data_IF_608000385153
#
_entry.id   IF_608000385153
#
_cell.length_a   1.000
_cell.length_b   1.000
_cell.length_c   1.000
_cell.angle_alpha   90.00
_cell.angle_beta   90.00
_cell.angle_gamma   90.00
#
_symmetry.space_group_name_H-M   'P 1'
#
loop_
_entity.id
_entity.type
_entity.pdbx_description
1 polymer ?
#
# COMPACT_ATOMS: atom_id res chain seq x y z
N UNK A 1 0.13 0.91 24.22
CA UNK A 1 1.25 1.49 23.55
C UNK A 1 0.83 2.78 22.61
N UNK A 2 1.62 3.81 23.27
CA UNK A 2 1.68 4.95 22.34
C UNK A 2 2.19 5.41 21.19
N UNK A 3 1.81 5.71 20.09
CA UNK A 3 2.93 6.20 19.08
C UNK A 3 3.16 7.69 19.49
N UNK A 4 4.17 8.30 19.31
CA UNK A 4 4.53 9.49 19.50
C UNK A 4 4.54 10.11 18.41
N UNK A 5 4.24 10.88 17.89
CA UNK A 5 4.16 11.94 16.87
C UNK A 5 5.37 12.95 17.19
N UNK A 6 6.37 12.73 16.46
CA UNK A 6 8.05 13.29 16.88
C UNK A 6 8.07 14.35 16.04
N UNK A 7 7.15 14.77 15.18
CA UNK A 7 7.21 16.12 14.69
C UNK A 7 6.18 17.15 15.67
N UNK A 8 7.05 18.35 16.89
CA UNK A 8 6.95 18.58 17.10
C UNK A 8 7.24 20.11 16.79
N UNK A 9 7.89 20.24 15.53
CA UNK A 9 8.75 21.63 15.11
C UNK A 9 10.41 21.82 15.78
N UNK A 10 10.61 20.73 16.38
CA UNK A 10 11.87 20.95 17.41
C UNK A 10 12.84 19.48 17.57
N UNK A 11 12.05 18.49 16.91
CA UNK A 11 12.36 17.06 16.71
C UNK A 11 11.71 16.87 15.11
N UNK A 12 12.49 15.87 14.32
CA UNK A 12 12.09 16.17 13.03
C UNK A 12 11.99 14.02 13.22
N UNK A 13 10.81 13.47 12.54
CA UNK A 13 10.45 12.48 12.93
C UNK A 13 8.82 11.70 11.98
N UNK A 14 9.38 10.47 11.50
CA UNK A 14 7.97 10.31 11.12
C UNK A 14 7.57 9.51 12.91
N UNK A 15 6.20 9.45 12.90
CA UNK A 15 5.31 8.83 14.30
C UNK A 15 5.80 7.03 14.24
N UNK A 16 6.55 7.14 15.26
CA UNK A 16 7.09 5.66 16.30
C UNK A 16 6.59 5.71 17.31
N UNK A 17 6.75 3.56 17.05
CA UNK A 17 6.56 3.56 18.36
C UNK A 17 7.15 4.05 19.43
N UNK A 18 6.34 4.46 21.00
CA UNK A 18 7.31 4.91 21.92
C UNK A 18 8.48 3.55 22.19
N UNK A 19 9.13 4.38 22.84
CA UNK A 19 10.34 3.58 23.54
C UNK A 19 9.19 2.81 24.74
N UNK A 20 10.76 1.58 24.95
CA UNK A 20 10.06 0.73 26.52
C UNK A 20 9.61 1.84 27.53
N UNK A 21 11.11 2.51 27.35
CA UNK A 21 11.19 3.72 28.91
C UNK A 21 10.19 4.49 28.69
N UNK A 22 9.62 5.16 27.63
CA UNK A 22 8.77 6.05 27.15
C UNK A 22 7.19 5.51 27.59
N UNK A 23 6.87 3.84 27.77
CA UNK A 23 5.51 3.76 27.52
C UNK A 23 5.41 3.13 29.47
N UNK A 24 6.69 2.51 30.07
CA UNK A 24 6.74 2.58 31.44
C UNK A 24 6.35 3.50 32.39
N UNK A 25 6.78 5.02 31.71
CA UNK A 25 6.70 5.99 32.60
C UNK A 25 5.27 6.59 32.73
N UNK A 26 4.19 6.16 32.20
CA UNK A 26 3.21 6.58 31.96
C UNK A 26 2.10 5.30 31.34
N UNK A 27 2.14 4.50 32.18
CA UNK A 27 1.44 2.94 32.02
C UNK A 27 -0.27 3.19 31.88
N UNK A 28 -0.73 3.07 30.48
CA UNK A 28 -2.32 2.92 30.47
C UNK A 28 -3.09 1.81 31.24
N UNK A 29 -4.13 2.19 31.75
CA UNK A 29 -4.63 1.05 32.18
C UNK A 29 -6.08 0.81 30.88
N UNK A 30 -5.68 -0.05 30.57
CA UNK A 30 -6.48 -0.20 28.92
C UNK A 30 -7.04 -1.70 29.22
N UNK A 31 -8.41 -2.10 29.79
CA UNK A 31 -8.72 -3.61 30.00
C UNK A 31 -9.78 -3.09 28.24
N UNK A 32 -9.39 -4.81 28.10
CA UNK A 32 -10.37 -5.36 26.68
C UNK A 32 -11.63 -5.98 27.74
N UNK A 33 -12.41 -5.89 26.97
CA UNK A 33 -13.56 -6.72 27.36
C UNK A 33 -13.79 -7.76 26.83
N UNK A 34 -13.39 -8.96 27.68
CA UNK A 34 -13.96 -10.20 27.56
C UNK A 34 -15.04 -11.22 27.64
N UNK A 35 -15.66 -11.72 26.70
CA UNK A 35 -16.66 -13.09 26.94
C UNK A 35 -15.80 -14.24 27.06
N UNK A 36 -15.55 -14.97 27.69
CA UNK A 36 -15.21 -15.87 28.15
C UNK A 36 -16.36 -17.17 27.52
N UNK A 37 -16.00 -18.49 27.08
CA UNK A 37 -16.88 -19.53 27.24
C UNK A 37 -17.40 -20.34 28.32
N UNK A 38 -18.18 -21.05 28.25
CA UNK A 38 -18.84 -22.32 28.98
C UNK A 38 -17.90 -22.99 29.37
N UNK A 39 -17.37 -23.44 30.37
CA UNK A 39 -16.36 -24.67 31.06
C UNK A 39 -16.78 -25.81 30.11
N UNK A 40 -16.14 -26.63 29.39
CA UNK A 40 -16.64 -27.89 28.38
C UNK A 40 -15.63 -29.20 29.04
N UNK A 41 -15.97 -30.44 28.86
CA UNK A 41 -15.49 -31.25 29.00
C UNK A 41 -14.87 -32.39 27.32
N UNK A 42 -13.58 -32.57 27.54
CA UNK A 42 -13.20 -33.01 26.18
C UNK A 42 -13.10 -34.53 27.08
N UNK A 43 -13.19 -35.07 25.23
CA UNK A 43 -13.08 -36.90 25.93
C UNK A 43 -11.59 -36.84 25.35
N UNK A 44 -10.50 -38.15 25.32
CA UNK A 44 -9.49 -38.23 24.86
C UNK A 44 -10.08 -38.41 23.22
N UNK A 45 -8.60 -37.50 22.83
CA UNK A 45 -8.59 -37.69 20.91
C UNK A 45 -10.16 -36.65 20.48
N UNK A 46 -10.77 -36.33 21.47
CA UNK A 46 -11.85 -35.18 21.05
C UNK A 46 -11.25 -33.62 20.79
N UNK A 47 -12.08 -33.19 19.36
CA UNK A 47 -11.70 -31.41 19.47
C UNK A 47 -12.42 -30.65 19.37
N UNK A 48 -12.63 -29.67 19.90
CA UNK A 48 -13.45 -28.65 20.11
C UNK A 48 -13.01 -26.87 20.09
N UNK A 49 -14.02 -26.27 19.38
CA UNK A 49 -13.31 -25.03 18.88
C UNK A 49 -14.26 -23.67 20.27
N UNK A 50 -13.75 -23.46 21.15
CA UNK A 50 -13.90 -22.76 22.08
C UNK A 50 -13.98 -21.25 21.40
N UNK A 51 -14.81 -20.43 21.94
CA UNK A 51 -15.05 -19.18 21.23
C UNK A 51 -14.60 -17.87 22.12
N UNK A 52 -13.64 -17.19 22.25
CA UNK A 52 -13.67 -15.78 22.63
C UNK A 52 -14.36 -14.68 22.09
N UNK A 53 -14.91 -13.95 22.91
CA UNK A 53 -15.28 -12.44 22.20
C UNK A 53 -14.08 -11.58 22.85
N UNK A 54 -13.25 -10.60 22.26
CA UNK A 54 -13.00 -8.95 22.64
C UNK A 54 -13.59 -8.34 22.37
N UNK A 55 -14.40 -7.47 23.61
CA UNK A 55 -14.45 -5.81 23.00
C UNK A 55 -13.49 -5.03 22.98
N UNK A 56 -13.28 -4.13 21.95
CA UNK A 56 -12.21 -3.48 21.85
C UNK A 56 -12.28 -2.48 23.50
N UNK A 57 -11.08 -2.41 23.93
CA UNK A 57 -10.99 -1.29 25.37
C UNK A 57 -11.50 -0.43 25.43
N UNK A 58 -12.02 0.20 26.00
CA UNK A 58 -12.49 1.75 26.30
C UNK A 58 -11.43 2.51 26.82
N UNK A 59 -11.25 3.44 26.20
CA UNK A 59 -9.82 4.64 27.09
C UNK A 59 -8.57 4.52 26.06
N UNK A 60 -7.99 5.60 25.68
CA UNK A 60 -6.97 5.46 24.75
C UNK A 60 -7.26 6.43 24.09
N UNK A 61 -6.19 7.05 23.14
CA UNK A 61 -6.52 7.98 21.73
C UNK A 61 -6.51 7.32 20.69
N UNK A 62 -7.43 7.08 20.03
CA UNK A 62 -7.21 5.56 18.57
C UNK A 62 -6.09 5.87 17.36
N UNK A 63 -5.81 7.24 17.59
CA UNK A 63 -4.88 8.10 16.45
C UNK A 63 -3.20 7.56 17.34
N UNK A 64 -3.32 7.25 18.63
CA UNK A 64 -1.85 7.02 18.83
C UNK A 64 -1.94 5.27 19.08
N UNK A 65 -2.42 4.61 18.35
CA UNK A 65 -3.06 3.11 18.34
C UNK A 65 -2.47 2.46 19.74
N UNK A 66 -3.30 2.40 20.58
CA UNK A 66 -2.96 2.15 21.83
C UNK A 66 -3.15 0.34 21.86
N UNK A 67 -2.23 -0.33 21.79
CA UNK A 67 -1.97 -1.58 21.85
C UNK A 67 -2.18 -2.33 22.93
N UNK A 68 -3.02 -3.00 23.00
CA UNK A 68 -2.89 -4.24 24.41
C UNK A 68 -3.31 -5.23 23.85
N UNK A 69 -2.56 -6.44 24.71
CA UNK A 69 -2.38 -7.83 24.95
C UNK A 69 -2.28 -8.86 26.11
N UNK A 70 -2.10 -9.79 26.49
CA UNK A 70 -2.62 -10.68 27.39
C UNK A 70 -2.19 -12.23 27.36
N UNK A 71 -2.64 -13.16 28.06
CA UNK A 71 -2.77 -14.73 27.10
C UNK A 71 -4.04 -14.97 28.20
N UNK A 72 -4.74 -15.84 26.98
CA UNK A 72 -5.92 -16.89 27.79
C UNK A 72 -5.08 -17.85 28.57
N UNK A 73 -5.56 -18.63 29.40
CA UNK A 73 -5.35 -19.90 30.47
C UNK A 73 -6.60 -20.75 30.11
N UNK A 74 -6.01 -21.74 29.76
CA UNK A 74 -6.92 -22.92 29.92
C UNK A 74 -6.01 -23.81 30.59
N UNK A 75 -7.06 -24.03 31.73
CA UNK A 75 -6.85 -24.92 32.77
C UNK A 75 -7.44 -25.99 32.62
N UNK A 76 -6.69 -27.61 32.91
CA UNK A 76 -7.80 -28.88 32.84
C UNK A 76 -7.63 -28.82 34.57
N UNK A 77 -8.22 -29.82 34.49
CA UNK A 77 -9.06 -30.25 36.03
C UNK A 77 -7.77 -31.79 36.36
N UNK A 78 -7.34 -31.91 35.33
CA UNK A 78 -6.19 -33.48 35.25
C UNK A 78 -4.96 -32.42 35.43
N UNK A 79 -4.65 -31.08 35.78
CA UNK A 79 -3.41 -29.92 36.07
C UNK A 79 -2.93 -30.07 34.65
N UNK A 80 -2.98 -29.85 33.96
CA UNK A 80 -2.88 -29.53 32.56
C UNK A 80 -3.04 -28.16 32.28
N UNK A 81 -2.50 -26.72 31.90
CA UNK A 81 -2.22 -25.64 31.62
C UNK A 81 -1.78 -25.56 30.04
N UNK A 82 -2.37 -24.63 29.28
CA UNK A 82 -2.30 -24.42 28.03
C UNK A 82 -2.20 -22.89 27.76
N UNK A 83 -1.23 -21.59 27.69
CA UNK A 83 -1.51 -20.45 27.83
C UNK A 83 -1.25 -20.00 25.94
N UNK A 84 -2.64 -19.14 25.61
CA UNK A 84 -2.50 -18.47 24.01
C UNK A 84 -2.37 -17.19 24.22
N UNK A 85 -1.16 -16.33 24.15
CA UNK A 85 -1.20 -14.89 24.00
C UNK A 85 -2.05 -14.49 22.65
N UNK A 86 -2.08 -13.11 23.14
CA UNK A 86 -2.88 -12.35 22.24
C UNK A 86 -2.11 -11.08 22.22
N UNK A 87 -2.24 -10.00 21.03
CA UNK A 87 -2.45 -8.93 21.12
C UNK A 87 -3.70 -8.22 19.87
N UNK A 88 -3.78 -7.17 20.17
CA UNK A 88 -5.09 -6.13 19.61
C UNK A 88 -4.24 -5.04 19.43
N UNK A 89 -5.13 -3.91 18.68
CA UNK A 89 -5.01 -2.80 18.85
C UNK A 89 -6.05 -2.02 18.78
N UNK A 90 -6.25 -1.17 19.92
CA UNK A 90 -8.03 -0.57 19.95
C UNK A 90 -8.20 0.52 19.14
N UNK A 91 -7.81 0.59 17.93
CA UNK A 91 -8.16 1.56 17.14
C UNK A 91 -8.56 0.79 15.64
N UNK A 92 -9.09 1.84 14.96
CA UNK A 92 -9.71 1.34 13.78
C UNK A 92 -8.35 1.84 12.14
N UNK A 93 -7.60 0.77 12.01
CA UNK A 93 -6.40 1.10 11.24
C UNK A 93 -6.70 1.73 10.04
N UNK A 94 -7.88 1.40 9.23
CA UNK A 94 -8.15 2.27 7.81
C UNK A 94 -8.68 3.50 8.28
N UNK A 95 -8.71 3.81 9.19
CA UNK A 95 -9.45 5.38 9.53
C UNK A 95 -7.92 5.85 10.43
N UNK A 96 -7.53 5.85 11.30
CA UNK A 96 -5.88 6.09 12.31
C UNK A 96 -4.70 6.00 11.44
N UNK A 97 -4.43 5.64 10.55
CA UNK A 97 -3.06 5.46 9.50
C UNK A 97 -3.44 6.23 8.27
N UNK A 98 -2.06 7.66 8.51
CA UNK A 98 -2.24 8.09 7.28
C UNK A 98 -2.18 7.09 6.04
N UNK A 99 -2.15 8.01 4.73
CA UNK A 99 -2.09 7.26 3.22
C UNK A 99 -0.73 6.55 3.46
N UNK A 100 -0.76 5.76 2.62
CA UNK A 100 0.25 4.16 2.64
C UNK A 100 1.56 4.83 1.73
N UNK A 101 1.20 5.76 0.63
CA UNK A 101 2.25 6.51 0.38
C UNK A 101 3.22 7.76 1.11
N UNK A 102 4.52 7.83 1.05
CA UNK A 102 5.56 8.70 1.50
C UNK A 102 5.20 10.00 0.81
N UNK A 103 4.18 10.41 1.31
CA UNK A 103 3.54 11.62 0.31
C UNK A 103 3.86 13.45 0.78
N UNK A 104 3.98 14.64 0.15
CA UNK A 104 4.43 14.43 -0.82
C UNK A 104 5.68 14.33 -1.12
N UNK A 105 6.51 13.76 -0.09
CA UNK A 105 8.21 14.31 -0.47
C UNK A 105 9.05 12.91 -1.40
N UNK A 106 8.09 11.73 -1.73
CA UNK A 106 8.91 10.77 -2.56
C UNK A 106 8.13 10.28 -3.51
N UNK A 107 6.88 10.83 -4.46
CA UNK A 107 6.31 10.67 -5.16
C UNK A 107 7.02 11.76 -6.41
N UNK A 108 7.33 10.71 -7.29
CA UNK A 108 8.15 11.69 -8.81
C UNK A 108 7.61 10.25 -9.75
N UNK A 109 7.20 11.38 -10.83
CA UNK A 109 6.10 11.07 -11.92
C UNK A 109 6.96 11.94 -12.82
N UNK A 110 7.47 11.34 -14.14
CA UNK A 110 9.05 11.91 -14.83
C UNK A 110 8.95 11.43 -16.38
N UNK A 111 9.96 11.89 -17.03
CA UNK A 111 9.74 11.29 -18.20
C UNK A 111 10.87 12.34 -18.85
N UNK A 112 11.79 11.08 -20.19
CA UNK A 112 12.69 12.26 -20.90
C UNK A 112 14.06 11.57 -20.04
N UNK A 113 15.02 12.17 -20.68
CA UNK A 113 16.82 12.60 -20.05
C UNK A 113 17.01 13.19 -19.19
N UNK A 114 16.18 14.52 -18.94
CA UNK A 114 15.93 15.72 -18.47
C UNK A 114 14.94 15.22 -17.05
N UNK A 115 14.15 14.21 -17.13
CA UNK A 115 13.31 14.18 -15.39
C UNK A 115 12.58 15.15 -15.58
N UNK A 116 11.82 15.29 -16.56
CA UNK A 116 10.92 16.57 -16.85
C UNK A 116 9.36 16.01 -15.96
N UNK A 117 9.02 16.63 -14.59
CA UNK A 117 7.40 15.88 -14.35
C UNK A 117 6.35 15.89 -14.91
N UNK A 118 6.19 15.29 -14.63
CA UNK A 118 4.78 14.83 -15.46
C UNK A 118 3.74 15.90 -15.55
N UNK A 119 3.50 17.16 -14.30
CA UNK A 119 2.68 18.30 -15.03
C UNK A 119 3.51 19.18 -15.95
N UNK A 120 4.37 18.89 -16.52
CA UNK A 120 4.62 19.73 -17.31
C UNK A 120 4.78 19.18 -18.72
N UNK A 121 5.20 17.80 -18.35
CA UNK A 121 4.98 16.45 -19.79
C UNK A 121 4.57 15.63 -19.28
N UNK A 122 2.68 15.68 -20.05
CA UNK A 122 2.03 14.27 -19.99
C UNK A 122 2.04 13.82 -21.01
N UNK A 123 2.82 13.67 -22.17
CA UNK A 123 2.87 12.56 -23.40
C UNK A 123 4.18 12.08 -23.40
N UNK A 124 3.71 11.13 -24.08
CA UNK A 124 4.78 10.42 -24.44
C UNK A 124 4.48 9.76 -25.99
N UNK A 125 5.85 9.37 -26.70
CA UNK A 125 6.19 8.47 -27.96
C UNK A 125 6.50 7.32 -27.65
N UNK A 126 6.86 7.05 -26.58
CA UNK A 126 7.70 5.22 -25.98
C UNK A 126 9.03 5.54 -26.86
N UNK A 127 9.89 6.19 -27.07
CA UNK A 127 11.10 5.66 -27.58
C UNK A 127 12.04 5.88 -26.63
N UNK A 128 12.76 4.53 -26.36
CA UNK A 128 13.41 3.93 -25.93
C UNK A 128 15.14 4.30 -25.98
N UNK A 129 15.22 5.33 -26.55
CA UNK A 129 16.46 5.63 -27.56
C UNK A 129 16.96 6.72 -26.22
N UNK A 130 18.61 6.15 -26.16
CA UNK A 130 19.34 6.96 -24.99
C UNK A 130 19.27 8.62 -25.45
N UNK A 131 19.14 9.11 -25.90
CA UNK A 131 18.72 10.56 -26.21
C UNK A 131 17.56 11.28 -26.09
N UNK A 132 16.26 10.14 -25.88
CA UNK A 132 14.80 10.63 -26.03
C UNK A 132 14.27 9.84 -24.40
N UNK A 133 14.69 8.69 -24.14
CA UNK A 133 14.10 8.03 -23.18
C UNK A 133 12.38 8.86 -22.66
N UNK A 134 11.79 8.62 -23.66
CA UNK A 134 10.37 9.64 -24.06
C UNK A 134 9.18 8.46 -23.41
N UNK A 135 9.23 7.39 -21.79
CA UNK A 135 8.89 6.95 -21.72
C UNK A 135 8.40 7.54 -19.72
N UNK A 136 7.72 6.84 -19.01
CA UNK A 136 7.11 7.84 -17.50
C UNK A 136 7.88 6.86 -16.88
N UNK A 137 8.59 7.29 -15.78
CA UNK A 137 9.17 6.88 -14.65
C UNK A 137 8.46 7.05 -13.52
N UNK A 138 7.81 6.31 -12.51
CA UNK A 138 7.38 6.71 -11.56
C UNK A 138 8.13 6.29 -10.24
N UNK A 139 8.12 6.68 -9.33
CA UNK A 139 8.46 6.47 -8.30
C UNK A 139 7.93 7.02 -7.39
N UNK A 140 7.60 5.81 -5.99
CA UNK A 140 7.14 6.08 -4.69
C UNK A 140 7.90 5.16 -3.56
N UNK A 141 7.48 5.54 -2.05
CA UNK A 141 7.42 4.85 -1.36
C UNK A 141 6.28 4.60 -0.43
N UNK A 142 6.45 3.58 0.34
CA UNK A 142 5.52 3.13 1.10
C UNK A 142 5.58 3.00 2.69
N UNK A 143 5.25 4.39 3.14
CA UNK A 143 4.82 4.43 4.64
C UNK A 143 4.31 3.20 5.36
N UNK A 144 3.17 2.71 4.69
CA UNK A 144 2.83 1.38 5.49
C UNK A 144 3.27 -0.36 4.45
N UNK A 145 3.23 -1.09 4.99
CA UNK A 145 2.82 -2.56 3.95
C UNK A 145 1.33 -2.24 3.11
N UNK A 146 1.20 -2.73 1.86
CA UNK A 146 -0.03 -2.86 0.98
C UNK A 146 -0.01 -4.03 0.64
N UNK A 147 -1.15 -4.69 0.85
CA UNK A 147 -1.59 -5.62 0.31
C UNK A 147 -1.88 -6.45 -0.93
N UNK A 148 -1.97 -4.83 -1.66
CA UNK A 148 -2.29 -4.77 -2.95
C UNK A 148 -1.69 -3.25 -3.16
N UNK A 149 -0.86 -3.15 -4.54
CA UNK A 149 -0.83 -1.67 -5.24
C UNK A 149 -0.98 -2.02 -6.51
N UNK A 150 -1.64 -0.54 -7.40
CA UNK A 150 -2.04 -0.83 -8.62
C UNK A 150 -1.60 0.21 -9.28
N UNK A 151 -1.26 0.19 -10.60
CA UNK A 151 -1.34 1.29 -11.38
C UNK A 151 -2.08 0.74 -12.52
N UNK A 152 -3.35 1.72 -12.62
CA UNK A 152 -4.33 1.63 -13.68
C UNK A 152 -4.64 2.59 -15.13
N UNK A 153 -4.81 2.28 -16.43
CA UNK A 153 -5.04 2.89 -17.02
C UNK A 153 -6.54 3.27 -16.94
N UNK A 154 -7.09 3.90 -17.32
CA UNK A 154 -8.15 4.47 -17.71
C UNK A 154 -8.66 5.56 -19.19
N UNK A 155 -9.72 5.74 -19.60
CA UNK A 155 -10.06 6.33 -20.69
C UNK A 155 -10.27 7.73 -20.12
N UNK A 156 -9.97 8.44 -21.44
CA UNK A 156 -9.99 10.19 -20.83
C UNK A 156 -11.03 11.11 -19.66
N UNK A 157 -11.66 10.33 -20.11
CA UNK A 157 -12.94 11.10 -19.28
C UNK A 157 -13.61 10.16 -18.14
N UNK A 158 -12.49 9.56 -17.27
CA UNK A 158 -12.81 8.33 -16.41
C UNK A 158 -12.56 9.66 -15.30
N UNK A 159 -13.52 8.84 -14.20
CA UNK A 159 -13.77 9.72 -12.86
C UNK A 159 -13.55 9.08 -11.36
N UNK A 160 -13.11 9.18 -10.34
CA UNK A 160 -12.96 8.32 -9.51
C UNK A 160 -14.28 7.64 -8.82
N UNK A 161 -15.51 8.48 -8.89
CA UNK A 161 -16.59 7.94 -8.46
C UNK A 161 -17.22 6.52 -9.43
N UNK A 162 -16.55 6.19 -10.67
CA UNK A 162 -16.88 5.26 -11.51
C UNK A 162 -15.96 3.76 -10.92
N UNK A 163 -14.96 4.18 -9.94
CA UNK A 163 -14.12 2.80 -9.62
C UNK A 163 -14.51 1.70 -9.20
N UNK A 164 -14.37 0.54 -9.67
CA UNK A 164 -15.00 -0.44 -8.93
C UNK A 164 -13.91 -1.48 -8.91
N UNK A 165 -13.90 -2.69 -8.01
CA UNK A 165 -13.05 -3.67 -7.97
C UNK A 165 -13.96 -5.10 -8.16
N UNK A 166 -13.24 -6.18 -8.29
CA UNK A 166 -11.84 -6.17 -9.13
C UNK A 166 -12.22 -5.47 -10.55
N UNK A 167 -11.49 -4.79 -11.57
CA UNK A 167 -11.47 -3.91 -12.13
C UNK A 167 -11.80 -4.79 -13.35
N UNK A 168 -12.75 -4.49 -14.39
CA UNK A 168 -12.60 -5.55 -15.66
C UNK A 168 -12.70 -4.59 -17.09
N UNK A 169 -11.63 -5.13 -17.92
CA UNK A 169 -11.38 -3.98 -19.38
C UNK A 169 -12.25 -4.35 -19.76
N UNK A 170 -12.28 -2.65 -20.19
CA UNK A 170 -13.57 -2.87 -20.97
C UNK A 170 -14.73 -1.80 -20.29
N UNK A 171 -14.91 -2.01 -18.83
CA UNK A 171 -16.15 -1.82 -17.93
C UNK A 171 -15.85 -0.53 -17.05
N UNK A 172 -16.52 0.06 -16.88
CA UNK A 172 -16.59 1.46 -16.02
C UNK A 172 -15.40 2.40 -16.44
N UNK A 173 -14.76 2.73 -17.90
CA UNK A 173 -13.87 3.33 -18.58
C UNK A 173 -12.25 2.26 -18.45
N UNK A 174 -11.99 1.33 -17.49
CA UNK A 174 -10.72 0.56 -17.28
C UNK A 174 -10.35 0.00 -18.39
N UNK A 175 -9.34 0.58 -18.97
CA UNK A 175 -8.23 -0.11 -20.13
C UNK A 175 -7.33 -1.06 -19.95
N UNK A 176 -6.60 -1.29 -18.26
CA UNK A 176 -6.33 -2.15 -17.85
C UNK A 176 -5.30 -1.55 -17.04
N UNK A 177 -4.27 -2.76 -16.48
CA UNK A 177 -3.00 -1.95 -15.35
C UNK A 177 -1.85 -1.91 -16.62
N UNK A 178 -0.97 -1.49 -16.19
CA UNK A 178 0.18 -1.53 -16.95
C UNK A 178 1.14 -2.14 -16.14
N UNK A 179 2.40 -2.73 -16.95
CA UNK A 179 3.69 -3.30 -16.40
C UNK A 179 4.91 -2.18 -15.81
N UNK A 180 5.62 -2.71 -15.49
CA UNK A 180 7.14 -2.10 -15.95
C UNK A 180 8.29 -3.29 -16.12
N UNK A 181 9.48 -2.36 -16.78
CA UNK A 181 10.60 -2.86 -16.64
C UNK A 181 10.99 -3.99 -15.33
N UNK A 182 11.71 -4.95 -15.53
CA UNK A 182 11.45 -6.10 -14.55
C UNK A 182 12.98 -5.31 -13.52
N UNK A 183 14.02 -4.65 -13.73
CA UNK A 183 14.87 -4.08 -13.17
C UNK A 183 15.21 -2.57 -13.87
N UNK A 184 14.05 -1.43 -13.07
CA UNK A 184 14.37 -0.38 -12.94
C UNK A 184 14.82 -0.01 -12.45
N UNK A 185 15.96 0.91 -12.63
CA UNK A 185 17.17 1.81 -11.48
C UNK A 185 15.95 3.38 -11.86
N UNK A 186 16.03 3.84 -10.33
CA UNK A 186 15.69 5.30 -10.09
C UNK A 186 16.62 6.50 -10.77
N UNK A 187 16.02 7.01 -11.69
CA UNK A 187 17.14 7.70 -12.60
C UNK A 187 17.80 6.95 -13.56
N UNK A 188 17.76 6.09 -13.52
CA UNK A 188 18.83 5.68 -14.69
C UNK A 188 17.95 5.27 -16.44
N UNK A 189 18.61 4.99 -17.25
CA UNK A 189 18.06 4.91 -18.50
C UNK A 189 17.75 3.81 -18.93
N UNK A 190 16.86 3.45 -19.85
CA UNK A 190 16.81 1.96 -20.58
C UNK A 190 17.54 1.98 -21.88
N UNK A 191 18.59 0.99 -22.05
CA UNK A 191 19.59 0.96 -22.61
C UNK A 191 19.23 -0.23 -24.16
N UNK A 192 18.30 0.10 -24.75
CA UNK A 192 17.72 -0.88 -25.77
C UNK A 192 18.94 -2.17 -26.13
N UNK A 193 20.27 -1.51 -26.09
CA UNK A 193 20.75 -2.53 -26.66
C UNK A 193 21.49 -3.90 -25.55
N UNK A 194 21.18 -3.55 -24.40
CA UNK A 194 21.40 -4.19 -23.20
C UNK A 194 20.49 -4.98 -22.09
N UNK A 195 19.18 -4.17 -22.48
CA UNK A 195 17.66 -4.35 -21.74
C UNK A 195 16.94 -4.74 -22.54
N UNK A 196 16.08 -5.62 -21.98
CA UNK A 196 15.04 -6.18 -22.93
C UNK A 196 13.83 -5.89 -22.43
N UNK A 197 12.83 -4.99 -23.66
CA UNK A 197 11.49 -3.66 -22.89
C UNK A 197 10.15 -4.80 -22.62
N UNK A 198 10.46 -6.00 -22.76
CA UNK A 198 9.56 -7.31 -22.88
C UNK A 198 9.64 -8.08 -21.27
N UNK A 199 10.80 -7.69 -21.07
CA UNK A 199 11.15 -8.29 -19.78
C UNK A 199 10.40 -7.53 -18.41
N UNK A 200 9.13 -8.02 -18.25
CA UNK A 200 7.83 -6.61 -17.41
C UNK A 200 7.81 -7.76 -16.13
N UNK A 201 7.32 -7.00 -15.12
CA UNK A 201 6.11 -7.23 -13.99
C UNK A 201 4.92 -6.39 -14.11
N UNK A 202 4.27 -7.05 -14.25
CA UNK A 202 2.78 -6.55 -14.67
C UNK A 202 1.96 -6.22 -12.82
N UNK A 203 1.38 -4.85 -13.31
CA UNK A 203 0.34 -4.80 -11.75
C UNK A 203 -0.77 -5.43 -11.87
N UNK A 204 -1.76 -5.82 -10.76
CA UNK A 204 -1.31 -5.51 -9.80
C UNK A 204 -0.05 -6.06 -8.48
N UNK A 205 0.70 -5.08 -8.11
CA UNK A 205 1.83 -5.99 -7.14
C UNK A 205 1.08 -6.17 -5.88
N UNK A 206 1.55 -7.67 -4.94
CA UNK A 206 0.69 -8.03 -3.95
C UNK A 206 2.11 -8.23 -2.72
N UNK A 207 1.26 -7.75 -1.77
CA UNK A 207 2.25 -7.97 0.00
C UNK A 207 3.52 -7.40 -0.19
N UNK A 208 3.27 -5.75 -0.78
CA UNK A 208 4.67 -5.53 -0.68
C UNK A 208 4.62 -4.91 0.90
N UNK A 209 5.89 -4.50 1.36
CA UNK A 209 7.06 -4.30 2.69
C UNK A 209 6.46 -3.08 2.50
N UNK A 210 6.44 -2.43 3.49
CA UNK A 210 7.08 -0.75 3.84
C UNK A 210 8.12 -0.47 3.09
N UNK A 211 8.51 0.57 3.15
CA UNK A 211 9.89 1.24 3.02
C UNK A 211 10.51 1.63 4.58
N UNK A 212 12.02 1.12 4.65
CA UNK A 212 12.92 1.80 5.26
C UNK A 212 13.66 2.97 4.67
N UNK A 213 14.03 3.92 5.62
CA UNK A 213 14.72 5.13 5.43
C UNK A 213 16.28 4.78 5.54
N UNK A 214 16.76 5.00 4.10
CA UNK A 214 18.58 4.89 3.02
C UNK A 214 18.39 3.79 2.54
N UNK A 215 17.12 3.27 2.05
CA UNK A 215 16.95 2.61 1.10
C UNK A 215 15.59 3.39 0.06
N UNK A 216 16.06 2.75 -1.53
CA UNK A 216 14.99 2.74 -2.74
C UNK A 216 13.81 2.89 -2.55
N UNK A 217 12.79 3.15 -2.69
CA UNK A 217 11.40 2.74 -2.19
C UNK A 217 11.34 2.18 -3.69
N UNK A 218 10.08 1.82 -4.35
CA UNK A 218 9.11 1.01 -5.66
C UNK A 218 9.49 2.20 -7.06
N UNK A 219 10.50 1.66 -7.90
CA UNK A 219 10.51 2.55 -9.44
C UNK A 219 9.82 1.81 -10.32
N UNK A 220 9.01 1.77 -10.95
CA UNK A 220 8.65 1.76 -12.27
C UNK A 220 8.75 2.63 -13.56
N UNK A 221 9.46 1.81 -14.56
CA UNK A 221 9.55 2.06 -16.15
C UNK A 221 8.56 1.70 -16.70
N UNK A 222 7.26 2.20 -17.10
CA UNK A 222 6.16 1.79 -18.20
C UNK A 222 6.59 1.84 -19.40
N UNK A 223 6.77 1.19 -20.15
CA UNK A 223 7.30 0.61 -21.80
C UNK A 223 6.67 0.19 -22.48
N UNK A 224 5.08 1.05 -21.92
CA UNK A 224 4.12 1.04 -22.82
C UNK A 224 3.19 -0.51 -22.89
N UNK A 225 3.77 -1.11 -22.26
CA UNK A 225 3.15 -2.30 -22.55
C UNK A 225 2.57 -2.50 -21.46
N UNK A 226 1.45 -3.42 -21.60
CA UNK A 226 -0.04 -3.67 -20.59
C UNK A 226 0.22 -4.84 -20.01
N UNK A 227 -0.67 -5.22 -18.61
CA UNK A 227 -0.54 -6.63 -17.97
C UNK A 227 -1.25 -7.60 -18.67
N UNK A 228 -1.93 -7.59 -19.68
CA UNK A 228 -2.37 -8.33 -20.60
C UNK A 228 -2.02 -8.81 -21.90
N UNK A 229 -0.59 -8.08 -21.98
CA UNK A 229 -0.02 -8.36 -22.83
C UNK A 229 0.26 -7.30 -24.16
N UNK A 230 -1.02 -7.04 -24.12
CA UNK A 230 -1.12 -5.82 -25.52
C UNK A 230 -0.46 -4.55 -24.80
N UNK A 231 -0.11 -3.47 -26.40
CA UNK A 231 0.58 -2.52 -25.91
C UNK A 231 -0.32 -1.18 -25.53
N UNK A 232 -0.47 0.03 -25.41
CA UNK A 232 -1.24 1.28 -25.21
C UNK A 232 -1.30 1.51 -26.39
N UNK A 233 -2.53 1.68 -26.84
CA UNK A 233 -2.83 2.85 -28.18
C UNK A 233 -2.57 4.17 -27.78
N UNK A 234 -2.31 4.76 -29.20
CA UNK A 234 -2.73 6.57 -28.85
C UNK A 234 -3.59 6.91 -29.04
N UNK A 235 -3.52 8.03 -28.06
CA UNK A 235 -4.76 8.34 -27.18
C UNK A 235 -4.72 9.18 -25.89
N UNK A 236 -5.89 9.63 -25.38
CA UNK A 236 -5.56 10.25 -24.29
C UNK A 236 -6.43 9.40 -23.18
N UNK A 237 -5.75 9.52 -21.86
CA UNK A 237 -6.15 8.50 -20.81
C UNK A 237 -5.81 9.22 -19.83
N UNK A 238 -6.56 8.45 -18.27
CA UNK A 238 -6.29 9.12 -17.14
C UNK A 238 -5.62 7.77 -16.39
N UNK A 239 -4.59 7.99 -15.55
CA UNK A 239 -3.70 7.32 -14.75
C UNK A 239 -3.79 6.96 -13.51
N UNK A 240 -4.46 5.99 -13.09
CA UNK A 240 -4.23 6.12 -11.00
C UNK A 240 -3.42 5.50 -10.83
N UNK A 241 -3.04 5.88 -9.93
CA UNK A 241 -1.77 4.99 -8.78
C UNK A 241 -2.58 5.20 -7.46
N UNK A 242 -2.65 3.85 -6.86
CA UNK A 242 -3.47 2.97 -6.18
C UNK A 242 -2.85 2.09 -5.08
N UNK A 243 -2.54 2.24 -3.78
CA UNK A 243 -2.74 1.79 -2.88
C UNK A 243 -3.76 0.90 -1.50
N UNK A 244 -4.11 0.30 -1.61
CA UNK A 244 -4.96 -0.51 -0.60
C UNK A 244 -4.22 -0.16 0.74
N UNK A 245 -5.37 1.04 1.33
CA UNK A 245 -4.66 1.04 2.99
C UNK A 245 -5.01 -0.68 3.98
N UNK A 246 -4.22 -0.19 4.91
CA UNK A 246 -3.84 -1.65 5.79
C UNK A 246 -5.35 -1.75 6.98
N UNK A 247 -5.42 -3.29 6.59
CA UNK A 247 -6.90 -3.89 6.71
C UNK A 247 -7.90 -3.68 6.17
N UNK A 248 -8.04 -2.90 4.98
CA UNK A 248 -9.38 -2.41 4.70
C UNK A 248 -9.85 -3.69 3.32
N UNK A 249 -11.16 -3.22 3.36
CA UNK A 249 -12.01 -3.83 2.29
C UNK A 249 -11.51 -3.27 0.49
N UNK A 250 -10.99 -4.00 -0.44
CA UNK A 250 -10.35 -3.38 -1.94
C UNK A 250 -12.26 -2.88 -2.32
N UNK A 251 -12.92 -3.78 -2.12
CA UNK A 251 -14.55 -3.28 -2.95
C UNK A 251 -14.82 -1.51 -2.29
N UNK A 252 -13.98 -1.40 -1.33
CA UNK A 252 -14.74 0.47 -0.76
C UNK A 252 -13.66 1.22 -1.27
N UNK A 253 -14.20 1.58 -2.18
CA UNK A 253 -13.02 3.22 -3.10
C UNK A 253 -12.26 3.71 -1.89
N UNK A 254 -13.48 4.13 -1.04
CA UNK A 254 -11.87 4.70 0.29
C UNK A 254 -11.02 4.36 0.93
N UNK A 255 -11.06 3.02 0.69
CA UNK A 255 -10.26 2.11 1.20
C UNK A 255 -8.95 1.90 0.23
N UNK A 256 -8.94 2.69 -0.98
CA UNK A 256 -7.27 2.86 -1.45
C UNK A 256 -7.19 4.45 -1.41
N UNK A 257 -5.77 4.34 -0.83
CA UNK A 257 -5.07 5.74 -0.65
C UNK A 257 -4.05 5.25 -2.51
N UNK A 258 -4.62 7.31 -3.01
CA UNK A 258 -4.48 7.18 -4.43
C UNK A 258 -3.88 8.84 -4.15
N UNK A 259 -2.96 8.39 -5.62
CA UNK A 259 -2.39 9.83 -5.99
C UNK A 259 -3.55 11.20 -6.68
N UNK A 260 -3.96 12.18 -5.91
CA UNK A 260 -4.40 13.06 -5.77
C UNK A 260 -4.11 14.17 -7.37
N UNK A 261 -3.42 14.17 -8.13
CA UNK A 261 -3.12 14.47 -8.92
C UNK A 261 -1.77 14.81 -10.09
N UNK A 262 -2.33 13.32 -10.70
CA UNK A 262 -2.07 13.18 -12.29
C UNK A 262 -2.77 13.39 -13.33
N UNK A 263 -2.16 14.10 -14.12
CA UNK A 263 -2.76 14.89 -14.82
C UNK A 263 -3.12 13.88 -16.19
N UNK A 264 -4.26 14.05 -16.48
CA UNK A 264 -4.16 13.48 -18.32
C UNK A 264 -3.40 13.20 -19.03
N UNK A 265 -3.38 11.96 -19.26
CA UNK A 265 -1.82 11.65 -20.27
C UNK A 265 -1.94 11.50 -21.43
N UNK A 266 -1.19 11.46 -22.19
CA UNK A 266 -1.06 11.34 -23.74
C UNK A 266 -0.31 10.64 -24.67
N UNK A 267 -0.62 9.93 -25.10
CA UNK A 267 0.18 8.53 -26.04
C UNK A 267 -0.08 9.17 -26.92
N UNK A 268 1.69 9.63 -27.68
CA UNK A 268 1.59 10.03 -29.60
C UNK A 268 2.04 8.69 -30.24
N UNK A 269 1.85 8.91 -31.54
CA UNK A 269 2.30 7.96 -32.45
C UNK A 269 4.16 7.77 -31.57
N UNK A 270 4.76 6.73 -32.21
CA UNK A 270 6.27 6.47 -32.38
C UNK A 270 6.73 7.07 -33.45
N UNK A 271 7.70 8.45 -33.00
CA UNK A 271 8.43 9.46 -34.04
C UNK A 271 7.38 10.69 -34.20
N UNK A 272 6.74 10.80 -33.86
CA UNK A 272 6.07 12.22 -33.20
C UNK A 272 6.80 13.29 -32.81
#
# INVERSE_FOLDING_TARGET
MNTLQIDDGKHWGAPRMAWFEEIIEAPQQIRPGVQMPAPLTLQPGETHTAKFAFSPPTGGEPGRLPMYSGKVLIKGDNGESLGVPYLGVAADLAKELPGVFDTPNYERFSSGVDDIPVQKKANWTFDYSLEAQDFPEIYMRLRFATRELRIDVFEEHWTEDRWEYPPVVGQAGYVGAITSYAEPVLRGHFDPAKMNASETISTPLRSLARDISGRTGHTFWWLGQMANGSHIATGRYHLRVAALKPWSDPRNATSWDTWTDVPTIEVLPRGA
#
